data_IF_107936108736
#
_entry.id   IF_107936108736
#
_cell.length_a   1.000
_cell.length_b   1.000
_cell.length_c   1.000
_cell.angle_alpha   90.00
_cell.angle_beta   90.00
_cell.angle_gamma   90.00
#
_symmetry.space_group_name_H-M   'P 1'
#
loop_
_entity.id
_entity.type
_entity.pdbx_description
1 polymer ?
#
# COMPACT_ATOMS: atom_id res chain seq x y z
N UNK A 1 2.26 -59.66 3.36
CA UNK A 1 1.02 -58.79 2.75
C UNK A 1 1.17 -57.53 4.13
N UNK A 2 2.40 -56.44 3.96
CA UNK A 2 2.16 -55.73 5.01
C UNK A 2 1.72 -54.03 4.44
N UNK A 3 0.33 -53.67 4.37
CA UNK A 3 0.15 -52.73 4.11
C UNK A 3 0.76 -51.38 4.91
N UNK A 4 1.61 -50.66 4.36
CA UNK A 4 2.01 -49.30 4.49
C UNK A 4 0.90 -48.38 4.78
N UNK A 5 0.57 -47.74 5.83
CA UNK A 5 -0.26 -47.01 6.04
C UNK A 5 0.42 -45.46 6.30
N UNK A 6 0.21 -44.98 5.10
CA UNK A 6 1.30 -43.65 4.96
C UNK A 6 0.33 -42.59 5.66
N UNK A 7 0.33 -42.20 7.21
CA UNK A 7 0.08 -41.27 7.60
C UNK A 7 -0.15 -40.05 7.14
N UNK A 8 -0.55 -39.46 5.72
CA UNK A 8 -0.68 -37.47 5.60
C UNK A 8 -1.02 -37.09 6.90
N UNK A 9 -0.20 -36.45 6.98
CA UNK A 9 -0.32 -35.65 8.20
C UNK A 9 -1.24 -34.83 7.93
N UNK A 10 -1.96 -33.85 8.34
CA UNK A 10 -3.01 -32.97 7.99
C UNK A 10 -2.36 -31.42 7.55
N UNK A 11 -2.20 -30.45 6.70
CA UNK A 11 -0.95 -29.55 6.30
C UNK A 11 -1.16 -28.72 7.59
N UNK A 12 -2.56 -28.18 8.19
CA UNK A 12 -2.46 -27.72 9.31
C UNK A 12 -1.46 -27.73 10.68
N UNK A 13 -1.83 -29.07 11.06
CA UNK A 13 -0.50 -29.62 11.90
C UNK A 13 0.88 -29.30 12.09
N UNK A 14 1.67 -29.42 10.88
CA UNK A 14 2.61 -28.80 10.60
C UNK A 14 2.89 -27.55 10.28
N UNK A 15 2.11 -26.91 9.81
CA UNK A 15 2.21 -25.25 9.91
C UNK A 15 2.00 -24.61 11.41
N UNK A 16 1.65 -25.00 12.64
CA UNK A 16 1.04 -25.04 13.89
C UNK A 16 2.42 -25.55 14.58
N UNK A 17 2.99 -26.65 14.10
CA UNK A 17 4.20 -27.31 14.49
C UNK A 17 4.98 -26.64 14.17
N UNK A 18 5.60 -25.77 13.42
CA UNK A 18 6.50 -24.92 12.74
C UNK A 18 6.09 -23.64 13.06
N UNK A 19 5.03 -23.08 13.57
CA UNK A 19 4.81 -21.93 14.28
C UNK A 19 5.52 -22.34 15.86
N UNK A 20 4.78 -23.05 16.37
CA UNK A 20 5.69 -23.15 17.97
C UNK A 20 7.09 -22.93 17.86
N UNK A 21 7.64 -23.95 17.00
CA UNK A 21 8.77 -24.02 16.69
C UNK A 21 9.68 -22.50 16.53
N UNK A 22 9.26 -21.74 15.45
CA UNK A 22 9.40 -20.23 15.84
C UNK A 22 9.34 -19.45 16.78
N UNK A 23 8.49 -19.86 17.09
CA UNK A 23 8.44 -19.03 18.71
C UNK A 23 9.06 -19.04 19.55
N UNK A 24 9.53 -20.62 19.68
CA UNK A 24 10.41 -21.20 21.01
C UNK A 24 12.03 -20.91 20.53
N UNK A 25 12.73 -20.97 18.87
CA UNK A 25 13.59 -20.42 18.27
C UNK A 25 14.17 -19.11 19.31
N UNK A 26 12.64 -17.90 18.80
CA UNK A 26 12.80 -16.85 18.63
C UNK A 26 12.64 -16.45 20.54
N UNK A 27 12.10 -16.91 21.29
CA UNK A 27 11.90 -16.92 23.02
C UNK A 27 13.83 -17.52 23.30
N UNK A 28 14.25 -18.34 22.97
CA UNK A 28 15.66 -18.99 23.12
C UNK A 28 16.14 -17.71 22.69
N UNK A 29 16.72 -17.65 21.33
CA UNK A 29 17.54 -16.64 21.05
C UNK A 29 17.03 -15.09 21.49
N UNK A 30 16.58 -14.45 22.09
CA UNK A 30 16.06 -13.54 22.93
C UNK A 30 16.47 -13.31 24.31
N UNK A 31 17.00 -14.96 24.72
CA UNK A 31 17.83 -14.90 25.83
C UNK A 31 19.12 -14.97 26.05
N UNK A 32 19.81 -15.37 24.69
CA UNK A 32 21.12 -15.70 24.62
C UNK A 32 21.34 -14.53 23.84
N UNK A 33 20.64 -13.99 22.91
CA UNK A 33 21.33 -13.13 21.79
C UNK A 33 20.75 -11.83 21.98
N UNK A 34 19.70 -11.19 22.88
CA UNK A 34 19.86 -9.62 23.22
C UNK A 34 18.83 -9.13 22.24
N UNK A 35 18.17 -7.88 22.56
CA UNK A 35 17.11 -7.08 22.08
C UNK A 35 16.88 -7.46 20.71
N UNK A 36 18.05 -7.51 19.61
CA UNK A 36 18.22 -7.22 18.42
C UNK A 36 17.16 -8.49 17.95
N UNK A 37 17.36 -9.67 18.18
CA UNK A 37 16.69 -10.73 17.86
C UNK A 37 14.74 -10.27 18.37
N UNK A 38 14.25 -10.14 19.12
CA UNK A 38 13.19 -9.51 20.02
C UNK A 38 12.80 -8.68 18.82
N UNK A 39 13.25 -7.71 18.39
CA UNK A 39 12.80 -6.64 17.22
C UNK A 39 13.15 -7.31 16.03
N UNK A 40 13.71 -8.07 15.95
CA UNK A 40 13.74 -8.74 14.27
C UNK A 40 12.68 -9.32 14.25
N UNK A 41 12.00 -10.25 14.99
CA UNK A 41 10.58 -10.82 15.42
C UNK A 41 9.69 -10.27 15.19
N UNK A 42 9.58 -8.93 16.20
CA UNK A 42 8.22 -7.53 16.18
C UNK A 42 8.66 -7.21 14.81
N UNK A 43 9.54 -7.07 13.91
CA UNK A 43 9.36 -6.49 12.82
C UNK A 43 9.00 -7.42 11.71
N UNK A 44 9.28 -8.85 11.46
CA UNK A 44 9.21 -9.89 10.87
C UNK A 44 7.52 -9.73 10.60
N UNK A 45 6.84 -9.80 12.24
CA UNK A 45 5.79 -10.21 12.44
C UNK A 45 5.26 -8.98 11.74
N UNK A 46 5.42 -7.37 12.13
CA UNK A 46 5.02 -6.01 11.39
C UNK A 46 4.97 -6.60 9.69
N UNK A 47 5.92 -6.69 9.23
CA UNK A 47 6.26 -6.95 7.66
C UNK A 47 5.45 -7.72 7.10
N UNK A 48 5.36 -9.30 7.80
CA UNK A 48 4.72 -10.25 6.92
C UNK A 48 2.88 -10.43 6.54
N UNK A 49 2.55 -9.19 7.26
CA UNK A 49 0.91 -9.60 7.31
C UNK A 49 0.40 -8.39 6.15
N UNK A 50 1.81 -7.50 6.02
CA UNK A 50 1.30 -6.56 4.77
C UNK A 50 1.78 -6.39 3.88
N UNK A 51 2.69 -7.35 3.36
CA UNK A 51 3.45 -7.37 2.10
C UNK A 51 2.06 -7.44 1.00
N UNK A 52 1.04 -8.17 1.22
CA UNK A 52 0.15 -7.95 -0.11
C UNK A 52 -0.14 -6.44 -0.29
N UNK A 53 -0.99 -5.99 0.49
CA UNK A 53 -1.04 -4.39 0.39
C UNK A 53 0.06 -3.48 -0.42
N UNK A 54 1.43 -4.33 0.01
CA UNK A 54 2.59 -3.56 0.22
C UNK A 54 2.76 -3.42 -1.63
N UNK A 55 2.06 -4.55 -2.20
CA UNK A 55 2.35 -5.49 -3.67
C UNK A 55 1.41 -4.98 -4.32
N UNK A 56 0.23 -4.55 -3.94
CA UNK A 56 -0.89 -3.79 -4.82
C UNK A 56 -0.49 -2.19 -4.71
N UNK A 57 -0.06 -1.37 -3.94
CA UNK A 57 0.36 -0.06 -3.39
C UNK A 57 1.56 0.32 -4.56
N UNK A 58 2.22 -0.48 -4.72
CA UNK A 58 3.65 -0.54 -5.63
C UNK A 58 3.05 -0.71 -6.98
N UNK A 59 2.19 -1.31 -7.61
CA UNK A 59 0.87 -2.00 -8.60
C UNK A 59 0.38 -0.44 -9.08
N UNK A 60 -0.09 0.30 -8.29
CA UNK A 60 -1.04 1.69 -8.55
C UNK A 60 0.20 2.29 -9.13
N UNK A 61 1.13 2.72 -8.05
CA UNK A 61 2.52 3.54 -8.57
C UNK A 61 2.31 3.59 -9.36
N UNK A 62 3.25 2.12 -10.32
CA UNK A 62 3.59 1.96 -11.08
C UNK A 62 2.53 2.53 -12.11
N UNK A 63 1.34 2.16 -12.10
CA UNK A 63 0.45 2.19 -12.94
C UNK A 63 0.32 4.51 -13.22
N UNK A 64 0.33 4.54 -12.15
CA UNK A 64 0.60 6.50 -12.29
C UNK A 64 1.50 7.03 -13.11
N UNK A 65 2.74 6.37 -12.76
CA UNK A 65 4.23 6.48 -13.88
C UNK A 65 3.55 6.37 -15.21
N UNK A 66 3.02 5.01 -15.71
CA UNK A 66 2.70 4.62 -16.86
C UNK A 66 2.12 5.65 -17.67
N UNK A 67 0.74 5.87 -16.92
CA UNK A 67 -0.36 7.15 -17.24
C UNK A 67 0.29 8.39 -17.30
N UNK A 68 0.90 8.87 -16.19
CA UNK A 68 1.76 10.23 -16.46
C UNK A 68 2.80 10.29 -17.87
N UNK A 69 3.81 9.22 -17.85
CA UNK A 69 4.08 9.64 -19.52
C UNK A 69 3.19 9.70 -20.14
N UNK A 70 2.75 9.11 -20.28
CA UNK A 70 2.08 8.82 -21.34
C UNK A 70 0.25 10.36 -21.82
N UNK A 71 0.08 10.95 -20.55
CA UNK A 71 -0.02 12.07 -20.39
C UNK A 71 0.88 13.42 -21.15
N UNK A 72 2.15 13.51 -20.35
CA UNK A 72 3.01 13.79 -21.72
C UNK A 72 3.29 13.60 -22.97
N UNK A 73 3.40 12.60 -23.06
CA UNK A 73 3.21 12.37 -25.01
C UNK A 73 2.51 13.08 -25.25
N UNK A 74 0.77 12.88 -25.27
CA UNK A 74 -0.25 13.15 -25.80
C UNK A 74 -0.39 14.91 -25.44
N UNK A 75 0.58 15.38 -24.60
CA UNK A 75 0.66 17.02 -24.52
C UNK A 75 1.97 17.36 -25.62
N UNK A 76 2.64 16.57 -26.10
CA UNK A 76 4.14 16.90 -26.58
C UNK A 76 4.56 17.39 -25.81
N UNK A 77 4.92 17.51 -24.64
CA UNK A 77 5.93 17.44 -23.43
C UNK A 77 6.94 16.47 -23.72
N UNK A 78 8.37 17.34 -23.69
CA UNK A 78 9.84 16.15 -23.88
C UNK A 78 9.55 15.19 -22.32
N UNK A 79 9.68 13.82 -23.12
CA UNK A 79 9.54 13.36 -21.58
C UNK A 79 11.19 12.57 -21.25
N UNK A 80 11.79 12.96 -20.45
CA UNK A 80 12.74 12.70 -19.62
C UNK A 80 12.19 11.56 -18.65
N UNK A 81 12.54 10.68 -18.98
CA UNK A 81 11.87 8.85 -18.39
C UNK A 81 13.01 8.89 -17.16
N UNK A 82 14.35 9.58 -17.04
CA UNK A 82 14.83 9.67 -15.75
C UNK A 82 14.17 10.44 -14.73
N UNK A 83 13.89 11.72 -15.35
CA UNK A 83 12.92 12.66 -13.92
C UNK A 83 12.10 11.25 -13.31
N UNK A 84 11.44 11.15 -14.84
CA UNK A 84 10.08 10.94 -14.26
C UNK A 84 10.17 9.13 -12.96
N UNK A 85 11.22 8.59 -13.42
CA UNK A 85 10.99 7.36 -12.41
C UNK A 85 12.12 7.77 -10.79
N UNK A 86 13.20 8.98 -11.15
CA UNK A 86 13.31 9.46 -9.90
C UNK A 86 11.83 9.85 -8.94
N UNK A 87 11.18 10.71 -9.39
CA UNK A 87 9.92 11.08 -9.34
C UNK A 87 9.06 9.89 -8.29
N UNK A 88 8.82 9.08 -9.43
CA UNK A 88 8.68 8.05 -8.74
C UNK A 88 8.94 6.80 -7.26
N UNK A 89 10.41 6.87 -7.64
CA UNK A 89 10.80 6.45 -6.82
C UNK A 89 11.26 6.97 -5.50
N UNK A 90 11.16 8.49 -5.52
CA UNK A 90 11.00 9.35 -3.77
C UNK A 90 9.19 9.25 -3.77
N UNK A 91 8.32 8.76 -4.08
CA UNK A 91 6.85 8.58 -3.61
C UNK A 91 7.03 6.99 -2.98
N UNK A 92 7.99 6.30 -3.85
CA UNK A 92 7.39 4.91 -3.35
C UNK A 92 8.40 5.01 -2.16
N UNK A 93 9.67 5.56 -1.65
CA UNK A 93 10.43 5.53 -0.48
C UNK A 93 9.36 6.22 0.52
N UNK A 94 8.80 7.16 0.31
CA UNK A 94 7.79 8.26 1.36
C UNK A 94 6.83 7.28 1.72
N UNK A 95 5.82 6.26 0.49
CA UNK A 95 4.93 6.48 1.24
C UNK A 95 5.13 4.45 1.63
N UNK A 96 6.21 3.68 1.37
CA UNK A 96 6.54 2.62 2.33
C UNK A 96 6.73 2.65 3.78
N UNK A 97 7.84 3.82 3.52
CA UNK A 97 8.15 4.18 5.03
C UNK A 97 6.97 4.65 5.65
N UNK A 98 5.95 5.63 5.54
CA UNK A 98 4.75 5.92 6.09
C UNK A 98 3.79 4.20 6.61
N UNK A 99 3.31 3.08 5.26
CA UNK A 99 3.12 2.35 5.48
C UNK A 99 3.77 1.57 6.69
N UNK A 100 4.61 0.88 6.53
CA UNK A 100 5.75 0.48 7.36
C UNK A 100 5.72 1.08 9.14
N UNK A 101 5.77 2.45 9.29
CA UNK A 101 5.24 3.27 10.34
C UNK A 101 3.97 2.91 11.16
N UNK A 102 3.03 2.82 10.22
CA UNK A 102 1.89 3.02 10.29
C UNK A 102 1.53 1.22 11.12
N UNK A 103 2.19 0.11 10.17
CA UNK A 103 2.23 -1.44 10.82
C UNK A 103 2.63 -1.69 12.00
N UNK A 104 4.08 -1.04 12.48
CA UNK A 104 4.59 -1.21 13.87
C UNK A 104 4.06 -0.50 14.64
N UNK A 105 3.01 0.29 14.48
CA UNK A 105 2.11 1.25 15.06
C UNK A 105 1.05 0.18 16.12
N UNK A 106 0.32 -0.20 14.67
CA UNK A 106 -1.03 -1.40 14.75
C UNK A 106 -0.18 -2.58 15.66
N UNK A 107 0.96 -3.24 14.99
CA UNK A 107 1.07 -4.53 15.83
C UNK A 107 1.48 -4.00 17.46
N UNK A 108 2.10 -3.02 17.63
CA UNK A 108 2.11 -2.80 19.25
C UNK A 108 1.05 -2.22 19.70
N UNK A 109 -0.45 -1.91 19.09
CA UNK A 109 -1.45 -1.55 19.76
C UNK A 109 -2.41 -3.37 19.59
N UNK A 110 -1.97 -4.15 19.17
CA UNK A 110 -2.62 -5.44 19.19
C UNK A 110 -3.76 -4.69 18.29
N UNK A 111 -3.86 -4.50 16.95
CA UNK A 111 -4.83 -3.89 15.84
C UNK A 111 -5.28 -4.75 15.34
N UNK A 112 -4.58 -6.05 15.12
CA UNK A 112 -5.14 -7.27 14.01
C UNK A 112 -4.86 -6.79 12.72
N UNK A 113 -4.10 -5.86 12.67
CA UNK A 113 -3.82 -5.39 11.21
C UNK A 113 -5.05 -4.67 10.54
N UNK A 114 -5.38 -4.01 11.13
CA UNK A 114 -7.07 -2.83 10.43
C UNK A 114 -6.18 -1.71 10.46
N UNK A 115 -5.31 -1.08 10.65
CA UNK A 115 -5.09 0.16 10.61
C UNK A 115 -3.86 0.44 9.25
N UNK A 116 -2.65 -0.56 9.25
CA UNK A 116 -2.02 -0.75 8.34
C UNK A 116 -2.98 -0.75 6.94
N UNK A 117 -4.18 -1.43 6.62
CA UNK A 117 -4.59 -1.29 5.27
C UNK A 117 -5.45 -0.35 5.20
N UNK A 118 -5.23 -0.09 5.95
CA UNK A 118 -6.19 2.00 5.91
C UNK A 118 -5.23 2.92 5.44
N UNK A 119 -3.68 2.37 5.85
CA UNK A 119 -3.03 3.56 5.04
C UNK A 119 -2.83 2.97 4.35
N UNK A 120 -2.62 1.81 3.86
CA UNK A 120 -2.43 1.41 1.99
C UNK A 120 -3.67 1.76 1.43
N UNK A 121 -5.18 2.00 1.70
CA UNK A 121 -5.83 2.52 1.06
C UNK A 121 -5.96 3.52 1.01
N UNK A 122 -5.65 4.61 1.89
CA UNK A 122 -5.24 6.05 1.42
C UNK A 122 -3.81 6.32 0.66
N UNK A 123 -2.76 5.44 0.56
CA UNK A 123 -1.92 5.54 -0.36
C UNK A 123 -2.52 5.31 -1.58
N UNK A 124 -2.74 3.89 -1.53
CA UNK A 124 -3.69 3.80 -3.14
C UNK A 124 -5.08 5.14 -3.59
N UNK A 125 -5.47 5.88 -2.84
CA UNK A 125 -6.73 6.58 -3.03
C UNK A 125 -6.04 8.03 -3.54
N UNK A 126 -5.00 7.89 -3.33
CA UNK A 126 -3.80 9.82 -3.73
C UNK A 126 -3.48 9.37 -4.82
N UNK A 127 -3.18 7.97 -5.38
CA UNK A 127 -2.09 7.30 -6.41
C UNK A 127 -3.39 7.47 -7.39
N UNK A 128 -4.58 6.80 -6.92
CA UNK A 128 -5.86 7.00 -8.00
C UNK A 128 -6.14 8.29 -8.29
N UNK A 129 -6.14 9.27 -7.51
CA UNK A 129 -6.61 10.76 -7.57
C UNK A 129 -5.31 11.20 -8.45
N UNK A 130 -4.44 11.27 -8.65
CA UNK A 130 -3.10 11.19 -9.38
C UNK A 130 -3.08 10.59 -11.38
N UNK A 131 -3.99 9.59 -11.00
CA UNK A 131 -4.03 8.75 -12.49
C UNK A 131 -5.16 9.17 -12.86
N UNK A 132 -6.12 9.45 -12.55
CA UNK A 132 -7.42 10.24 -13.05
C UNK A 132 -6.92 12.06 -13.39
N UNK A 133 -6.19 12.81 -12.50
CA UNK A 133 -5.92 13.87 -12.98
C UNK A 133 -4.91 13.91 -14.35
N UNK A 134 -4.12 13.00 -14.50
CA UNK A 134 -3.16 12.23 -15.92
C UNK A 134 -4.00 11.89 -16.86
N UNK A 135 -4.74 11.21 -16.52
CA UNK A 135 -5.98 10.72 -17.25
C UNK A 135 -7.22 12.08 -18.24
N UNK A 136 -7.44 12.69 -17.37
CA UNK A 136 -8.07 14.50 -17.58
C UNK A 136 -7.67 15.41 -17.84
N UNK A 137 -6.43 15.72 -17.29
CA UNK A 137 -5.80 16.98 -18.19
C UNK A 137 -5.82 17.03 -19.50
N UNK A 138 -5.24 16.17 -20.73
CA UNK A 138 -5.08 15.84 -22.13
C UNK A 138 -6.58 16.20 -22.58
N UNK A 139 -7.38 16.24 -21.63
CA UNK A 139 -8.75 16.61 -22.25
C UNK A 139 -9.30 17.60 -22.05
N UNK A 140 -8.80 18.79 -21.24
CA UNK A 140 -9.35 19.81 -20.90
C UNK A 140 -9.44 19.91 -19.20
N UNK A 141 -9.30 19.20 -18.51
CA UNK A 141 -10.29 18.92 -17.40
C UNK A 141 -8.73 18.93 -16.36
N UNK A 142 -9.21 20.21 -15.48
CA UNK A 142 -7.70 19.88 -14.37
C UNK A 142 -9.08 19.52 -13.66
N UNK A 143 -8.62 18.34 -12.52
CA UNK A 143 -8.90 17.93 -11.22
C UNK A 143 -7.90 18.20 -10.10
N UNK A 144 -8.65 18.69 -9.28
CA UNK A 144 -8.20 19.35 -7.99
C UNK A 144 -7.74 18.21 -6.75
N UNK A 145 -7.03 17.39 -6.38
CA UNK A 145 -7.09 16.27 -5.71
C UNK A 145 -7.65 16.77 -4.11
N UNK A 146 -7.90 18.22 -3.79
CA UNK A 146 -8.40 18.50 -2.61
C UNK A 146 -10.13 18.87 -2.63
N UNK A 147 -10.42 19.07 -3.81
CA UNK A 147 -11.53 19.29 -4.55
C UNK A 147 -12.54 17.64 -4.58
N UNK A 148 -11.54 16.77 -4.95
CA UNK A 148 -12.17 15.81 -5.26
C UNK A 148 -11.95 14.89 -3.83
N UNK A 149 -11.45 14.96 -3.59
CA UNK A 149 -10.88 14.73 -1.49
C UNK A 149 -12.67 15.28 -0.44
N UNK A 150 -12.58 16.87 -0.87
CA UNK A 150 -14.15 17.59 -0.29
C UNK A 150 -15.27 16.77 -0.78
N UNK A 151 -15.03 15.64 -1.97
CA UNK A 151 -16.68 15.61 -2.60
C UNK A 151 -16.62 13.56 -2.01
N UNK A 152 -15.47 13.15 -2.10
CA UNK A 152 -15.42 12.27 -1.48
C UNK A 152 -15.68 11.71 0.24
N UNK A 153 -15.76 12.91 0.54
CA UNK A 153 -15.50 12.77 2.25
C UNK A 153 -17.07 13.74 2.59
N UNK A 154 -17.38 14.66 1.37
CA UNK A 154 -18.29 16.08 1.62
C UNK A 154 -19.58 14.91 1.45
N UNK A 155 -19.40 13.90 0.24
CA UNK A 155 -21.27 13.17 -0.38
C UNK A 155 -21.90 12.67 1.48
N UNK A 156 -21.06 12.41 2.02
CA UNK A 156 -21.49 11.76 3.87
C UNK A 156 -22.09 13.63 4.36
N UNK A 157 -21.84 14.45 3.65
CA UNK A 157 -22.62 15.63 4.61
C UNK A 157 -23.22 16.43 3.71
N UNK A 158 -24.22 15.92 2.46
CA UNK A 158 -24.71 16.33 1.67
C UNK A 158 -24.57 17.55 0.73
N UNK A 159 -22.80 17.23 -0.09
CA UNK A 159 -22.57 17.79 -0.70
C UNK A 159 -23.21 18.30 -2.47
N UNK A 160 -23.75 19.45 -2.66
CA UNK A 160 -24.84 19.67 -3.77
C UNK A 160 -24.02 19.12 -5.14
N UNK A 161 -25.18 19.44 -6.45
CA UNK A 161 -24.34 19.11 -7.53
C UNK A 161 -23.83 20.01 -7.94
N UNK A 162 -23.89 21.15 -7.74
CA UNK A 162 -22.67 22.73 -8.11
C UNK A 162 -21.69 22.28 -7.34
N UNK A 163 -21.41 21.68 -6.46
CA UNK A 163 -20.01 21.83 -5.98
C UNK A 163 -19.12 20.43 -6.41
N UNK A 164 -19.91 19.67 -7.53
CA UNK A 164 -19.22 18.89 -8.46
C UNK A 164 -18.97 19.62 -9.83
N UNK A 165 -19.64 20.55 -9.90
CA UNK A 165 -19.51 21.31 -11.55
C UNK A 165 -18.12 22.24 -11.02
N UNK A 166 -18.02 22.41 -10.25
CA UNK A 166 -16.80 23.35 -9.78
C UNK A 166 -15.38 22.65 -9.64
N UNK A 167 -15.51 21.52 -9.47
CA UNK A 167 -14.63 20.49 -9.17
C UNK A 167 -13.74 20.02 -10.37
N UNK A 168 -14.55 20.44 -11.38
CA UNK A 168 -14.27 19.65 -13.17
C UNK A 168 -14.68 20.91 -13.39
N UNK A 169 -13.49 22.09 -13.28
CA UNK A 169 -12.98 23.18 -14.22
C UNK A 169 -12.98 22.94 -15.79
N UNK A 170 -13.33 23.11 -16.64
CA UNK A 170 -12.97 23.00 -17.99
C UNK A 170 -12.33 24.16 -18.36
N UNK A 171 -11.22 24.16 -18.67
CA UNK A 171 -10.01 25.28 -19.30
C UNK A 171 -10.35 25.30 -20.45
N UNK A 172 -11.54 26.58 -20.47
CA UNK A 172 -11.45 27.40 -21.90
C UNK A 172 -9.96 27.86 -22.30
#
# INVERSE_FOLDING_TARGET
MGCLFSWRQPKGALWRENKKKMEKSVLVSATEGGYGVVLAGFLQESIGHIIPWIIVTFCVILCDLVVGIRKSFIMGEEVRFSSACRRTIGKMVSYFTFVVMVSVVDVAANGGGTIDKWACLLVCFIEFSSIMSNILKPKGYDVNLAKLIAVVFGKRFDVGKKDIEEIIEKKE
#
